data_IF_841066702698
#
_entry.id   IF_841066702698
#
_cell.length_a   1.000
_cell.length_b   1.000
_cell.length_c   1.000
_cell.angle_alpha   90.00
_cell.angle_beta   90.00
_cell.angle_gamma   90.00
#
_symmetry.space_group_name_H-M   'P 1'
#
loop_
_entity.id
_entity.type
_entity.pdbx_description
1 polymer ?
#
# COMPACT_ATOMS: atom_id res chain seq x y z
N UNK A 1 -20.39 -9.44 -16.51
CA UNK A 1 -19.70 -9.72 -15.15
C UNK A 1 -18.65 -8.54 -15.49
N UNK A 2 -18.81 -7.08 -15.52
CA UNK A 2 -17.22 -6.52 -15.60
C UNK A 2 -16.14 -6.96 -15.25
N UNK A 3 -15.37 -7.10 -15.94
CA UNK A 3 -13.61 -7.83 -15.32
C UNK A 3 -13.14 -6.55 -14.33
N UNK A 4 -12.96 -7.41 -12.93
CA UNK A 4 -12.37 -6.11 -12.21
C UNK A 4 -10.75 -5.90 -12.70
N UNK A 5 -10.71 -4.61 -12.88
CA UNK A 5 -9.45 -4.41 -12.91
C UNK A 5 -8.75 -4.13 -11.55
N UNK A 6 -7.51 -5.01 -11.50
CA UNK A 6 -6.87 -4.76 -10.40
C UNK A 6 -5.81 -3.26 -10.03
N UNK A 7 -5.48 -2.36 -11.12
CA UNK A 7 -4.89 -1.50 -10.67
C UNK A 7 -4.78 -0.79 -12.41
N UNK A 8 -5.61 0.27 -11.99
CA UNK A 8 -5.49 1.82 -13.32
C UNK A 8 -4.96 3.10 -13.22
N UNK A 9 -4.77 3.88 -14.34
CA UNK A 9 -4.39 4.77 -14.17
C UNK A 9 -4.75 5.76 -12.96
N UNK A 10 -5.71 5.70 -12.05
CA UNK A 10 -6.30 6.23 -10.49
C UNK A 10 -5.98 5.69 -9.27
N UNK A 11 -5.70 4.34 -9.77
CA UNK A 11 -5.12 3.53 -8.24
C UNK A 11 -4.03 4.41 -7.48
N UNK A 12 -4.62 4.77 -6.26
CA UNK A 12 -3.81 5.03 -5.46
C UNK A 12 -2.95 4.03 -4.08
N UNK A 13 -2.66 4.11 -3.80
CA UNK A 13 -1.60 2.94 -3.07
C UNK A 13 -1.57 3.76 -1.38
N UNK A 14 -1.48 3.00 -0.66
CA UNK A 14 -0.68 3.42 0.93
C UNK A 14 0.48 2.34 1.20
N UNK A 15 1.43 3.14 1.24
CA UNK A 15 2.45 2.31 1.90
C UNK A 15 3.11 1.97 2.93
N UNK A 16 2.78 0.36 3.92
CA UNK A 16 2.89 0.39 5.08
C UNK A 16 4.31 -0.08 5.42
N UNK A 17 5.16 1.04 5.95
CA UNK A 17 6.72 0.72 6.26
C UNK A 17 7.33 2.20 5.73
N UNK A 18 8.47 2.76 5.97
CA UNK A 18 8.84 4.32 5.70
C UNK A 18 9.93 3.43 4.60
N UNK A 19 9.59 3.27 3.48
CA UNK A 19 10.49 3.00 1.86
C UNK A 19 10.84 4.20 1.11
N UNK A 20 11.94 4.94 1.53
CA UNK A 20 12.08 5.99 0.85
C UNK A 20 12.35 5.69 -0.88
N UNK A 21 13.56 4.86 -1.31
CA UNK A 21 13.47 4.27 -2.64
C UNK A 21 12.54 3.67 -3.36
N UNK A 22 11.91 2.96 -2.52
CA UNK A 22 10.28 2.35 -3.45
C UNK A 22 9.27 3.56 -4.01
N UNK A 23 9.13 4.11 -2.71
CA UNK A 23 8.11 5.58 -3.15
C UNK A 23 8.89 6.46 -4.22
N UNK A 24 9.78 6.96 -4.01
CA UNK A 24 10.71 7.51 -5.28
C UNK A 24 10.47 6.86 -6.82
N UNK A 25 10.94 5.90 -6.81
CA UNK A 25 10.96 5.07 -7.57
C UNK A 25 9.40 4.59 -8.38
N UNK A 26 8.45 4.30 -7.49
CA UNK A 26 7.01 4.33 -7.84
C UNK A 26 6.12 6.07 -8.66
N UNK A 27 6.56 6.77 -8.19
CA UNK A 27 6.12 8.22 -8.55
C UNK A 27 7.38 8.65 -9.83
N UNK A 28 8.47 8.29 -10.11
CA UNK A 28 9.43 8.18 -10.43
C UNK A 28 8.52 7.53 -12.10
N UNK A 29 8.33 6.07 -11.91
CA UNK A 29 7.47 5.76 -12.64
C UNK A 29 6.16 5.93 -13.56
N UNK A 30 5.02 6.86 -12.59
CA UNK A 30 3.80 7.19 -12.05
C UNK A 30 4.18 8.58 -13.39
N UNK A 31 5.21 9.30 -13.48
CA UNK A 31 5.57 10.84 -14.08
C UNK A 31 6.18 10.03 -15.54
N UNK A 32 6.88 9.52 -16.06
CA UNK A 32 7.32 8.72 -17.00
C UNK A 32 6.00 8.14 -17.89
N UNK A 33 5.26 7.73 -17.11
CA UNK A 33 3.97 6.77 -17.63
C UNK A 33 2.87 8.22 -17.71
N UNK A 34 3.03 9.33 -17.72
CA UNK A 34 2.22 10.17 -17.75
C UNK A 34 0.73 10.34 -17.03
N UNK A 35 0.89 9.80 -15.61
CA UNK A 35 -0.21 9.98 -14.85
C UNK A 35 -0.16 11.14 -14.31
N UNK A 36 -2.06 11.66 -14.18
CA UNK A 36 -2.24 12.88 -13.32
C UNK A 36 -1.77 13.14 -12.19
N UNK A 37 -1.67 11.66 -10.87
CA UNK A 37 -1.44 11.54 -10.06
C UNK A 37 -0.66 10.91 -9.69
N UNK A 38 0.26 11.33 -8.60
CA UNK A 38 0.84 9.83 -7.57
C UNK A 38 0.17 8.70 -7.47
N UNK A 39 0.78 7.82 -7.71
CA UNK A 39 0.06 6.49 -7.10
C UNK A 39 0.17 6.23 -5.59
N UNK A 40 0.83 7.01 -4.74
CA UNK A 40 1.62 6.86 -3.54
C UNK A 40 0.55 8.12 -3.13
N UNK A 41 -0.28 7.20 -2.10
CA UNK A 41 -0.96 8.73 -1.76
C UNK A 41 -0.54 9.15 0.08
N UNK A 42 0.07 8.15 0.49
CA UNK A 42 -0.19 7.99 2.17
C UNK A 42 1.21 7.13 2.09
N UNK A 43 1.79 7.11 3.23
CA UNK A 43 2.90 6.60 3.76
C UNK A 43 2.49 5.93 5.61
N UNK A 44 2.39 4.92 6.06
CA UNK A 44 2.36 4.59 7.59
C UNK A 44 3.56 4.15 7.99
N UNK A 45 3.87 4.88 9.15
CA UNK A 45 4.86 4.35 10.23
C UNK A 45 5.13 4.73 11.70
N UNK A 46 4.28 3.37 11.58
CA UNK A 46 3.62 3.41 13.47
C UNK A 46 4.84 3.91 14.45
N UNK A 47 6.03 3.50 13.89
CA UNK A 47 6.93 3.93 15.02
C UNK A 47 7.35 6.25 15.49
N UNK A 48 6.51 6.54 14.73
CA UNK A 48 6.44 7.76 14.37
C UNK A 48 5.71 8.26 15.89
N UNK A 49 6.49 9.61 16.80
CA UNK A 49 5.64 10.70 17.64
C UNK A 49 4.68 10.65 17.21
N UNK A 50 5.04 11.44 16.03
CA UNK A 50 3.52 12.57 15.60
C UNK A 50 2.43 11.87 14.76
N UNK A 51 0.85 12.06 15.30
CA UNK A 51 0.16 11.33 14.43
C UNK A 51 0.24 11.72 12.92
N UNK A 52 0.50 12.60 12.56
CA UNK A 52 0.76 12.96 10.93
C UNK A 52 2.43 14.12 11.07
N UNK A 53 3.14 12.92 9.69
CA UNK A 53 4.33 13.78 9.55
C UNK A 53 4.41 14.00 7.69
N UNK A 54 5.38 14.70 7.22
CA UNK A 54 4.92 14.75 5.80
C UNK A 54 6.87 14.16 5.48
N UNK A 55 6.73 13.60 3.95
CA UNK A 55 8.08 13.08 3.35
C UNK A 55 7.62 14.03 2.30
N UNK A 56 9.07 14.84 2.36
CA UNK A 56 9.45 15.26 0.72
C UNK A 56 9.92 14.29 -0.25
N UNK A 57 9.03 14.27 -1.71
CA UNK A 57 9.77 13.66 -2.87
C UNK A 57 9.58 14.50 -4.32
N UNK A 58 9.72 13.54 -5.34
CA UNK A 58 10.03 14.80 -6.37
C UNK A 58 8.77 14.01 -7.16
N UNK A 59 8.36 14.87 -8.21
CA UNK A 59 7.34 14.54 -8.94
C UNK A 59 8.13 15.19 -10.40
N UNK A 60 8.39 14.26 -11.14
CA UNK A 60 9.58 15.11 -12.72
C UNK A 60 10.54 15.78 -11.67
N UNK A 61 10.69 16.79 -11.87
CA UNK A 61 11.60 18.42 -10.96
C UNK A 61 11.20 18.88 -10.41
N UNK A 62 9.88 18.67 -9.93
CA UNK A 62 8.73 19.64 -8.79
C UNK A 62 8.90 18.72 -7.25
N UNK A 63 9.43 19.38 -6.03
CA UNK A 63 9.42 19.08 -5.00
C UNK A 63 7.82 19.02 -4.34
N UNK A 64 7.14 17.83 -4.31
CA UNK A 64 5.78 17.15 -3.34
C UNK A 64 6.28 16.76 -2.13
N UNK A 65 5.04 16.50 -1.44
CA UNK A 65 4.78 16.08 -0.04
C UNK A 65 4.01 15.23 0.46
N UNK A 66 3.87 13.91 0.83
CA UNK A 66 3.25 12.47 1.05
C UNK A 66 3.36 12.97 2.76
N UNK A 67 1.90 12.32 3.05
CA UNK A 67 1.76 12.40 4.21
C UNK A 67 2.00 11.53 5.11
N UNK A 68 2.61 11.49 6.13
CA UNK A 68 3.23 9.78 7.07
C UNK A 68 2.13 9.75 7.76
N UNK A 69 1.40 9.06 8.19
CA UNK A 69 0.55 8.37 8.80
C UNK A 69 1.02 7.18 9.94
N UNK A 70 0.46 7.35 11.67
CA UNK A 70 0.86 6.64 12.15
C UNK A 70 0.44 5.35 12.33
N UNK A 71 -1.32 5.99 11.75
CA UNK A 71 -2.32 4.21 11.89
C UNK A 71 -3.27 4.15 10.38
N UNK A 72 -3.04 3.42 10.05
CA UNK A 72 -3.97 2.81 8.73
C UNK A 72 -5.08 4.03 8.35
N UNK A 73 -6.09 3.61 9.71
CA UNK A 73 -6.88 3.62 10.20
C UNK A 73 -7.26 5.88 9.45
N UNK A 74 -5.88 6.23 10.20
CA UNK A 74 -6.02 7.79 9.58
C UNK A 74 -5.96 8.07 8.45
N UNK A 75 -4.96 7.15 7.91
CA UNK A 75 -4.71 7.26 6.34
C UNK A 75 -5.75 6.97 5.39
N UNK A 76 -6.45 6.23 6.06
CA UNK A 76 -7.55 5.79 5.45
C UNK A 76 -8.88 6.68 5.08
N UNK A 77 -8.82 7.60 6.25
CA UNK A 77 -9.99 8.42 6.54
C UNK A 77 -9.39 9.80 6.40
N UNK A 78 -7.97 9.98 5.77
CA UNK A 78 -7.38 11.22 4.78
C UNK A 78 -7.93 11.06 3.37
N UNK A 79 -7.68 9.98 3.02
CA UNK A 79 -7.46 9.27 1.52
C UNK A 79 -8.20 8.09 1.34
N UNK A 80 -9.47 8.56 1.13
CA UNK A 80 -10.80 7.42 0.82
C UNK A 80 -10.59 6.80 -0.21
N UNK A 81 -9.84 7.31 -1.63
CA UNK A 81 -9.62 6.83 -2.89
C UNK A 81 -9.28 5.96 -2.63
N UNK A 82 -8.10 5.33 -1.72
CA UNK A 82 -6.95 4.47 -1.54
C UNK A 82 -7.49 3.26 -1.60
N UNK A 83 -7.42 2.26 -2.17
CA UNK A 83 -7.91 1.03 -2.54
C UNK A 83 -6.40 -0.38 -2.66
N UNK A 84 -5.30 0.75 -2.54
CA UNK A 84 -4.17 -0.40 -2.59
C UNK A 84 -3.30 -0.15 -1.44
N UNK A 85 -3.14 -1.68 -0.68
CA UNK A 85 -2.27 -1.42 0.00
C UNK A 85 -0.60 -2.08 -0.13
N UNK A 86 0.32 -1.41 -0.26
CA UNK A 86 1.91 -2.78 -0.01
C UNK A 86 2.23 -2.35 1.14
N UNK A 87 2.86 -3.63 1.40
CA UNK A 87 3.02 -3.71 2.73
C UNK A 87 4.46 -4.41 2.89
N UNK A 88 5.28 -3.31 3.55
CA UNK A 88 6.75 -3.27 3.58
C UNK A 88 6.94 -4.07 4.91
N UNK A 89 6.17 -4.24 5.82
CA UNK A 89 6.45 -4.31 7.14
C UNK A 89 6.92 -5.81 7.26
N UNK A 90 8.08 -6.24 8.07
CA UNK A 90 8.40 -7.07 8.40
C UNK A 90 7.90 -8.56 8.47
N UNK A 91 8.47 -9.70 8.18
CA UNK A 91 8.02 -10.93 8.15
C UNK A 91 6.89 -10.95 9.90
N UNK A 92 7.74 -10.49 10.95
CA UNK A 92 6.88 -10.63 12.18
C UNK A 92 5.83 -9.58 12.26
N UNK A 93 5.75 -8.73 11.48
CA UNK A 93 4.49 -8.01 11.68
C UNK A 93 3.82 -7.82 10.52
N UNK A 94 4.09 -8.71 9.34
CA UNK A 94 3.24 -8.30 8.12
C UNK A 94 1.60 -9.21 8.49
N UNK A 95 1.62 -10.06 8.92
CA UNK A 95 0.18 -10.66 9.54
C UNK A 95 -0.42 -9.79 9.96
N UNK A 96 -0.45 -9.05 10.88
CA UNK A 96 -1.33 -8.11 11.57
C UNK A 96 -1.75 -7.19 10.90
N UNK A 97 -0.35 -6.50 10.20
CA UNK A 97 -0.38 -5.38 9.02
C UNK A 97 -1.58 -5.15 7.79
N UNK A 98 -1.53 -6.74 7.20
CA UNK A 98 -2.32 -6.62 6.28
C UNK A 98 -3.47 -7.39 6.64
N UNK A 99 -3.66 -7.83 8.23
CA UNK A 99 -5.18 -8.63 8.24
C UNK A 99 -5.93 -7.43 8.09
N UNK A 100 -5.18 -6.31 9.19
CA UNK A 100 -5.78 -5.02 9.57
C UNK A 100 -6.49 -4.30 8.31
N UNK A 101 -5.72 -4.31 7.01
CA UNK A 101 -5.99 -3.65 5.44
C UNK A 101 -7.09 -4.97 5.51
N UNK A 102 -6.72 -5.98 5.15
CA UNK A 102 -8.07 -7.00 4.48
C UNK A 102 -9.40 -6.55 5.25
N UNK A 103 -9.35 -6.27 6.42
CA UNK A 103 -10.51 -6.29 7.58
C UNK A 103 -10.94 -4.48 6.96
N UNK A 104 -10.44 -3.64 6.49
CA UNK A 104 -10.79 -2.22 6.13
C UNK A 104 -11.80 -2.36 5.05
N UNK A 105 -12.62 -1.24 5.10
CA UNK A 105 -13.30 -1.02 3.87
C UNK A 105 -12.80 -0.09 2.59
N UNK A 106 -11.59 0.60 2.49
CA UNK A 106 -11.62 0.89 1.32
C UNK A 106 -10.57 0.26 -0.17
N UNK A 107 -9.67 -0.54 1.25
CA UNK A 107 -8.59 -1.09 0.46
C UNK A 107 -8.63 -2.74 0.22
N UNK A 108 -9.03 -2.77 -1.54
CA UNK A 108 -9.55 -3.63 -1.99
C UNK A 108 -8.42 -4.80 -2.33
N UNK A 109 -7.06 -4.03 -2.56
CA UNK A 109 -5.67 -5.08 -2.88
C UNK A 109 -4.77 -5.19 -1.79
N UNK A 110 -4.35 -5.75 -1.09
CA UNK A 110 -2.91 -6.10 -0.36
C UNK A 110 -2.24 -6.57 -1.33
N UNK A 111 -0.62 -5.99 -1.22
CA UNK A 111 0.74 -6.19 -1.57
C UNK A 111 1.37 -6.97 -0.35
N UNK A 112 2.01 -8.24 -0.30
CA UNK A 112 2.48 -8.77 1.01
C UNK A 112 4.04 -8.73 0.43
N UNK A 113 4.97 -7.81 0.82
CA UNK A 113 6.28 -8.26 0.05
C UNK A 113 6.88 -8.83 0.99
N UNK A 114 6.87 -8.94 2.60
CA UNK A 114 7.93 -9.93 3.48
C UNK A 114 7.92 -11.32 2.95
N UNK A 115 9.04 -12.10 2.73
CA UNK A 115 9.56 -13.72 3.09
C UNK A 115 9.38 -13.86 4.45
N UNK A 116 9.11 -15.15 4.66
CA UNK A 116 9.00 -16.00 5.85
C UNK A 116 8.11 -16.15 7.06
N UNK A 117 6.53 -15.32 6.20
CA UNK A 117 5.53 -15.49 7.40
C UNK A 117 5.23 -16.95 7.01
N UNK A 118 4.67 -17.59 8.34
CA UNK A 118 4.25 -18.84 8.67
C UNK A 118 3.37 -19.04 7.89
N UNK A 119 3.18 -20.05 7.24
CA UNK A 119 2.12 -21.19 6.70
C UNK A 119 0.40 -21.21 7.12
N UNK A 120 0.17 -21.29 7.80
CA UNK A 120 -0.66 -21.31 8.93
C UNK A 120 -1.28 -19.61 9.02
N UNK A 121 -0.79 -18.42 9.01
CA UNK A 121 -0.41 -17.37 8.92
C UNK A 121 -1.30 -16.60 7.54
N UNK A 122 -0.48 -17.08 6.36
CA UNK A 122 -0.89 -17.21 5.31
C UNK A 122 -2.18 -17.07 4.68
N UNK A 123 -2.28 -18.80 5.40
CA UNK A 123 -3.55 -19.71 5.13
C UNK A 123 -5.07 -18.67 5.50
N UNK A 124 -4.52 -18.20 7.42
CA UNK A 124 -5.98 -17.25 7.61
C UNK A 124 -5.89 -16.28 6.58
N UNK A 125 -4.90 -15.10 6.18
CA UNK A 125 -5.07 -14.05 5.25
C UNK A 125 -5.85 -14.57 3.93
N UNK A 126 -5.45 -15.17 3.93
CA UNK A 126 -5.96 -15.72 2.20
C UNK A 126 -7.74 -16.14 2.57
N UNK A 127 -7.81 -17.07 4.00
CA UNK A 127 -9.70 -17.06 4.00
C UNK A 127 -9.77 -15.60 4.69
N UNK A 128 -9.55 -14.48 5.38
CA UNK A 128 -9.74 -13.33 5.23
C UNK A 128 -9.98 -12.89 3.71
N UNK A 129 -9.57 -12.92 3.21
CA UNK A 129 -9.71 -12.12 1.53
C UNK A 129 -10.51 -12.63 0.94
N UNK A 130 -11.01 -14.14 0.78
CA UNK A 130 -12.01 -14.46 0.28
C UNK A 130 -13.25 -14.32 1.04
N UNK A 131 -13.51 -14.42 2.40
CA UNK A 131 -14.68 -14.11 3.08
C UNK A 131 -14.87 -12.20 2.69
N UNK A 132 -13.97 -11.56 2.52
CA UNK A 132 -14.17 -9.92 1.89
C UNK A 132 -13.98 -9.89 0.94
N UNK A 133 -14.17 -10.73 -0.26
CA UNK A 133 -13.66 -10.12 -1.84
C UNK A 133 -12.91 -9.32 -1.84
N UNK A 134 -11.56 -9.32 -1.53
CA UNK A 134 -10.20 -9.05 -1.58
C UNK A 134 -9.55 -9.44 -1.97
N UNK A 135 -8.04 -8.70 -2.67
CA UNK A 135 -7.04 -9.20 -3.39
C UNK A 135 -5.85 -9.53 -2.72
N UNK A 136 -4.94 -10.54 -2.63
CA UNK A 136 -3.29 -10.87 -2.10
C UNK A 136 -2.91 -10.97 -3.10
N UNK A 137 -1.94 -10.23 -3.37
CA UNK A 137 -0.28 -10.40 -4.27
C UNK A 137 0.98 -10.90 -3.36
N UNK A 138 1.32 -11.93 -3.45
CA UNK A 138 2.29 -12.11 -2.02
C UNK A 138 1.75 -13.28 -0.99
N UNK A 139 2.30 -13.59 -0.35
CA UNK A 139 3.55 -12.97 0.40
C UNK A 139 4.78 -13.53 -0.09
N UNK A 140 6.30 -13.21 0.57
CA UNK A 140 7.12 -13.45 -0.68
C UNK A 140 7.51 -12.59 -2.25
N UNK A 141 6.89 -11.60 -2.35
CA UNK A 141 7.08 -11.08 -3.87
C UNK A 141 7.39 -9.92 -4.07
N UNK A 142 8.07 -9.62 -4.70
CA UNK A 142 8.26 -8.08 -5.29
C UNK A 142 6.74 -6.55 -5.68
N UNK A 143 5.81 -8.06 -5.70
CA UNK A 143 4.72 -7.60 -6.59
C UNK A 143 4.45 -7.52 -7.83
N UNK A 144 4.43 -6.25 -8.53
CA UNK A 144 3.92 -6.45 -9.67
C UNK A 144 3.81 -5.35 -10.71
N UNK A 145 3.73 -4.89 -11.79
CA UNK A 145 3.96 -4.10 -12.66
C UNK A 145 2.91 -3.62 -13.68
N UNK A 146 2.67 -2.22 -14.34
CA UNK A 146 1.12 -1.73 -15.13
C UNK A 146 1.92 -0.66 -15.00
N UNK A 147 1.68 -0.65 -16.55
CA UNK A 147 1.92 0.68 -17.54
C UNK A 147 0.55 1.47 -18.01
#
# INVERSE_FOLDING_TARGET
>A
MENYELFDRNTQAIIYGFQRNPIQRMLDFDFVSKREKPSVTAIIRPTQVAAISYHKVFWGNKEIVIPIYKTLGLAMKNHPGADVMINFASFRSSYETSKEALESETIRTVVIIAEGIPERQSRELIKIADERNKNIIGPATVGGIRA
#
